data_IF_388388762483
#
_entry.id   IF_388388762483
#
_cell.length_a   1.000
_cell.length_b   1.000
_cell.length_c   1.000
_cell.angle_alpha   90.00
_cell.angle_beta   90.00
_cell.angle_gamma   90.00
#
_symmetry.space_group_name_H-M   'P 1'
#
loop_
_entity.id
_entity.type
_entity.pdbx_description
1 polymer ?
#
# COMPACT_ATOMS: atom_id res chain seq x y z
N UNK A 1 18.17 15.22 6.38
CA UNK A 1 17.71 13.64 7.08
C UNK A 1 16.00 14.25 7.02
N UNK A 2 15.40 14.15 5.91
CA UNK A 2 14.03 14.87 5.47
C UNK A 2 12.50 13.87 5.53
N UNK A 3 12.82 12.80 6.39
CA UNK A 3 11.65 11.75 6.21
C UNK A 3 11.49 12.08 7.76
N UNK A 4 9.99 12.35 7.81
CA UNK A 4 9.45 12.40 9.50
C UNK A 4 9.20 10.97 9.37
N UNK A 5 9.80 10.37 10.42
CA UNK A 5 9.87 8.85 10.55
C UNK A 5 8.42 8.72 11.01
N UNK A 6 8.00 9.09 12.99
CA UNK A 6 7.37 9.21 13.45
C UNK A 6 7.17 10.80 13.26
N UNK A 7 6.31 11.66 13.68
CA UNK A 7 5.44 13.06 13.53
C UNK A 7 4.20 13.10 13.99
N UNK A 8 4.05 14.40 14.84
CA UNK A 8 2.73 14.48 15.47
C UNK A 8 2.97 16.36 14.52
N UNK A 9 1.76 16.51 13.59
CA UNK A 9 1.75 17.27 12.79
C UNK A 9 0.45 18.34 14.08
N UNK A 10 1.46 19.48 13.55
CA UNK A 10 0.45 20.39 14.55
C UNK A 10 0.03 21.01 13.41
N UNK A 11 -1.26 21.23 13.03
CA UNK A 11 -1.93 22.31 12.65
C UNK A 11 -1.73 23.87 13.10
N UNK A 12 -1.46 24.46 12.04
CA UNK A 12 -1.97 26.45 12.33
C UNK A 12 -2.60 26.80 12.93
N UNK A 13 -3.76 26.18 12.97
CA UNK A 13 -4.79 26.27 13.65
C UNK A 13 -4.94 25.21 14.92
N UNK A 14 -4.67 26.51 15.96
CA UNK A 14 -4.27 25.66 17.64
C UNK A 14 -5.76 25.39 17.77
N UNK A 15 -6.88 25.24 17.38
CA UNK A 15 -8.16 25.05 17.76
C UNK A 15 -7.94 23.24 17.66
N UNK A 16 -7.26 22.82 16.70
CA UNK A 16 -7.27 21.76 15.98
C UNK A 16 -6.37 20.71 16.59
N UNK A 17 -6.32 19.57 16.83
CA UNK A 17 -5.35 18.47 17.58
C UNK A 17 -4.73 18.07 16.66
N UNK A 18 -3.33 17.95 17.18
CA UNK A 18 -2.54 17.40 16.39
C UNK A 18 -2.59 15.95 15.85
N UNK A 19 -2.40 16.11 14.57
CA UNK A 19 -2.36 14.27 13.76
C UNK A 19 -1.12 13.64 13.63
N UNK A 20 -1.07 12.38 14.22
CA UNK A 20 -0.29 11.35 13.88
C UNK A 20 0.17 11.37 11.86
N UNK A 21 1.36 11.34 12.12
CA UNK A 21 2.45 12.04 10.47
C UNK A 21 3.69 11.06 10.59
N UNK A 22 3.98 11.13 9.13
CA UNK A 22 5.38 10.19 9.24
C UNK A 22 4.87 8.67 8.55
N UNK A 23 6.22 8.38 7.86
CA UNK A 23 6.30 7.06 7.26
C UNK A 23 5.97 5.71 8.38
N UNK A 24 6.85 6.01 9.54
CA UNK A 24 6.23 4.92 10.81
C UNK A 24 5.44 4.34 10.75
N UNK A 25 4.18 5.52 10.37
CA UNK A 25 2.59 5.30 10.78
C UNK A 25 2.27 3.55 10.02
N UNK A 26 3.28 3.24 8.76
CA UNK A 26 2.55 1.89 7.86
C UNK A 26 3.68 0.60 8.11
N UNK A 27 4.60 1.23 9.46
CA UNK A 27 5.68 0.49 9.70
C UNK A 27 5.45 -0.08 11.09
N UNK A 28 5.68 -1.43 10.99
CA UNK A 28 5.22 -2.76 11.97
C UNK A 28 6.38 -2.77 13.04
N UNK A 29 7.32 -1.34 13.51
CA UNK A 29 8.00 -0.86 14.70
C UNK A 29 7.19 -0.11 15.43
N UNK A 30 7.74 0.08 16.37
CA UNK A 30 6.85 0.69 17.91
C UNK A 30 7.29 2.48 17.79
N UNK A 31 8.77 2.33 17.77
CA UNK A 31 9.85 3.65 18.21
C UNK A 31 10.78 3.57 16.44
N UNK A 32 11.98 3.39 17.21
CA UNK A 32 13.10 3.88 16.04
C UNK A 32 12.55 3.16 14.45
N UNK A 33 13.79 3.87 13.46
CA UNK A 33 13.30 3.48 12.60
C UNK A 33 14.25 1.98 12.21
N UNK A 34 13.86 0.88 11.77
CA UNK A 34 14.56 -0.12 11.87
C UNK A 34 16.03 -0.29 11.15
N UNK A 35 17.02 -0.86 11.78
CA UNK A 35 18.44 -1.49 10.91
C UNK A 35 17.95 -1.92 9.31
N UNK A 36 18.99 -1.75 8.62
CA UNK A 36 18.84 -2.16 6.89
C UNK A 36 19.45 -3.98 6.83
N UNK A 37 18.51 -4.93 6.27
CA UNK A 37 18.82 -5.70 6.44
C UNK A 37 20.65 -6.24 6.15
N UNK A 38 21.28 -6.92 7.15
CA UNK A 38 22.44 -7.40 7.90
C UNK A 38 22.88 -6.66 8.69
N UNK A 39 22.32 -5.61 9.37
CA UNK A 39 22.38 -4.80 10.51
C UNK A 39 21.68 -4.56 11.27
N UNK A 40 20.47 -5.66 11.89
CA UNK A 40 19.54 -5.53 12.35
C UNK A 40 20.06 -5.86 14.02
N UNK A 41 19.74 -5.46 14.48
CA UNK A 41 20.44 -5.89 16.24
C UNK A 41 19.54 -6.36 17.31
N UNK A 42 19.74 -6.39 18.48
CA UNK A 42 18.66 -6.51 19.23
C UNK A 42 17.82 -5.35 20.07
N UNK A 43 18.14 -4.18 19.38
CA UNK A 43 17.09 -3.12 19.81
C UNK A 43 16.20 -3.30 18.46
N UNK A 44 16.59 -3.62 17.27
CA UNK A 44 15.15 -3.66 16.28
C UNK A 44 14.17 -5.07 16.44
N UNK A 45 14.55 -5.84 17.23
CA UNK A 45 13.95 -7.44 17.92
C UNK A 45 12.94 -6.62 18.80
N UNK A 46 13.83 -5.64 19.68
CA UNK A 46 12.49 -4.88 20.75
C UNK A 46 11.68 -4.34 20.35
N UNK A 47 11.96 -3.52 19.46
CA UNK A 47 10.98 -2.64 18.72
C UNK A 47 9.70 -3.08 17.70
N UNK A 48 9.62 -4.14 17.85
CA UNK A 48 8.71 -4.84 16.96
C UNK A 48 7.44 -4.56 17.42
N UNK A 49 6.07 -4.39 16.85
CA UNK A 49 4.97 -4.01 16.89
C UNK A 49 3.90 -5.16 16.64
N UNK A 50 4.08 -6.21 17.30
CA UNK A 50 3.54 -7.64 17.16
C UNK A 50 2.11 -7.34 16.83
N UNK A 51 1.35 -6.20 18.03
CA UNK A 51 -0.22 -6.68 18.05
C UNK A 51 -0.91 -5.57 16.55
N UNK A 52 -0.28 -5.08 16.07
CA UNK A 52 -0.98 -4.04 14.77
C UNK A 52 -1.16 -4.92 13.94
N UNK A 53 -0.56 -6.85 13.38
CA UNK A 53 -1.11 -7.42 13.02
C UNK A 53 -2.05 -8.80 13.31
N UNK A 54 -1.18 -8.61 14.85
CA UNK A 54 -2.29 -10.10 15.57
C UNK A 54 -3.79 -9.38 16.35
N UNK A 55 -3.97 -8.59 16.59
CA UNK A 55 -4.84 -8.12 17.62
C UNK A 55 -5.72 -7.17 17.36
N UNK A 56 -7.10 -7.66 16.83
CA UNK A 56 -8.29 -7.60 16.30
C UNK A 56 -8.61 -5.94 16.80
N UNK A 57 -8.73 -5.59 17.80
CA UNK A 57 -8.58 -4.18 18.73
C UNK A 57 -8.06 -3.36 18.98
N UNK A 58 -6.72 -3.78 18.27
CA UNK A 58 -5.37 -2.47 18.42
C UNK A 58 -5.48 -1.19 17.75
N UNK A 59 -5.26 -0.52 17.95
CA UNK A 59 -4.89 0.95 17.11
C UNK A 59 -3.75 1.73 18.04
N UNK A 60 -2.98 2.31 17.32
CA UNK A 60 -1.80 2.92 18.07
C UNK A 60 -2.14 4.63 17.31
N UNK A 61 -1.46 5.21 18.25
CA UNK A 61 -1.33 6.70 18.23
C UNK A 61 -0.11 6.95 18.10
N UNK A 62 0.67 8.03 18.33
CA UNK A 62 1.76 8.57 18.35
C UNK A 62 1.59 9.57 19.94
N UNK A 63 2.88 8.98 20.94
CA UNK A 63 2.98 9.55 21.84
C UNK A 63 4.16 10.09 21.75
N UNK A 64 4.50 11.13 23.24
CA UNK A 64 6.30 11.59 23.85
C UNK A 64 7.10 10.75 24.24
N UNK A 65 8.01 10.15 24.34
CA UNK A 65 9.06 9.48 25.08
C UNK A 65 10.05 10.23 25.10
N UNK A 66 10.00 10.96 26.29
CA UNK A 66 11.30 12.16 26.63
C UNK A 66 11.20 13.01 25.26
N UNK A 67 12.57 13.16 24.67
CA UNK A 67 12.10 14.42 23.60
C UNK A 67 11.67 13.72 22.45
N UNK A 68 11.91 12.58 22.47
CA UNK A 68 11.25 11.66 21.05
C UNK A 68 9.96 11.60 20.84
N UNK A 69 9.58 10.78 19.96
CA UNK A 69 7.96 10.16 19.64
C UNK A 69 8.30 8.34 19.40
N UNK A 70 7.29 7.83 19.83
CA UNK A 70 6.77 6.76 19.41
C UNK A 70 6.05 6.20 19.18
N UNK A 71 4.81 5.26 18.48
CA UNK A 71 4.16 4.62 18.65
C UNK A 71 3.04 3.71 20.04
N UNK A 72 2.23 4.02 20.68
CA UNK A 72 1.70 3.49 21.73
C UNK A 72 -0.01 3.32 21.22
N UNK A 73 -0.80 2.12 22.25
CA UNK A 73 -1.73 1.60 21.93
C UNK A 73 -2.19 3.01 22.02
N UNK A 74 -3.55 3.56 21.02
CA UNK A 74 -4.38 4.43 21.09
C UNK A 74 -4.92 4.45 22.44
N UNK A 75 -5.85 6.10 22.77
CA UNK A 75 -6.23 6.16 23.74
C UNK A 75 -7.95 5.20 23.90
N UNK A 76 -8.06 4.34 24.87
CA UNK A 76 -9.77 3.76 24.79
C UNK A 76 -8.63 2.17 24.91
N UNK A 77 -7.43 2.15 24.48
CA UNK A 77 -7.16 0.51 23.73
C UNK A 77 -6.51 0.41 25.03
N UNK A 78 -6.78 -1.21 25.94
CA UNK A 78 -6.63 -1.95 26.83
C UNK A 78 -5.56 -3.24 26.13
N UNK A 79 -4.29 -2.61 26.70
CA UNK A 79 -3.17 -3.08 26.19
C UNK A 79 -3.12 -4.76 26.39
N UNK A 80 -3.29 -5.17 27.63
CA UNK A 80 -3.50 -6.62 27.85
C UNK A 80 -4.54 -7.03 27.19
N UNK A 81 -5.67 -6.71 27.16
CA UNK A 81 -6.58 -7.32 26.30
C UNK A 81 -6.53 -7.75 25.06
N UNK A 82 -5.78 -6.54 24.14
CA UNK A 82 -4.96 -6.76 22.86
C UNK A 82 -4.59 -7.29 22.99
N UNK A 83 -3.38 -8.39 24.18
CA UNK A 83 -1.90 -9.33 23.58
C UNK A 83 -3.10 -10.12 24.22
N UNK A 84 -4.18 -10.49 24.90
CA UNK A 84 -4.55 -11.50 24.98
C UNK A 84 -5.47 -12.20 23.88
N UNK A 85 -6.19 -11.20 22.93
CA UNK A 85 -6.91 -11.18 21.76
C UNK A 85 -5.67 -11.69 20.80
N UNK A 86 -4.88 -11.89 20.68
CA UNK A 86 -3.58 -12.52 19.54
C UNK A 86 -4.24 -13.98 18.67
N UNK A 87 -4.28 -13.34 17.47
CA UNK A 87 -5.09 -14.84 16.63
C UNK A 87 -4.11 -14.63 15.51
N UNK A 88 -4.59 -15.15 14.36
CA UNK A 88 -4.02 -15.52 13.15
C UNK A 88 -4.89 -14.29 12.60
N UNK A 89 -3.63 -13.49 11.20
CA UNK A 89 -4.37 -11.87 10.91
C UNK A 89 -5.92 -11.84 10.10
N UNK A 90 -6.76 -11.06 9.91
CA UNK A 90 -7.57 -10.60 9.63
C UNK A 90 -7.19 -9.91 8.30
N UNK A 91 -8.10 -9.48 7.50
CA UNK A 91 -8.11 -8.73 5.93
C UNK A 91 -7.83 -7.28 7.08
N UNK A 92 -8.87 -7.16 7.83
CA UNK A 92 -8.72 -5.52 8.72
C UNK A 92 -7.62 -5.29 9.50
N UNK A 93 -6.85 -6.16 9.77
CA UNK A 93 -5.31 -5.92 10.46
C UNK A 93 -4.43 -5.39 9.27
N UNK A 94 -4.46 -6.02 8.52
CA UNK A 94 -3.68 -5.65 7.02
C UNK A 94 -4.19 -4.34 6.44
N UNK A 95 -5.46 -4.15 6.28
CA UNK A 95 -6.16 -3.07 6.13
C UNK A 95 -5.78 -1.70 6.54
N UNK A 96 -5.28 -1.98 8.02
CA UNK A 96 -4.74 -0.68 8.64
C UNK A 96 -3.30 0.18 8.14
N UNK A 97 -2.63 -0.18 7.24
CA UNK A 97 -1.90 0.09 6.43
C UNK A 97 -2.39 0.70 4.73
N UNK A 98 -2.23 -0.90 4.35
CA UNK A 98 -2.40 -0.91 3.83
C UNK A 98 -3.47 -0.29 2.35
N UNK A 99 -4.96 0.06 3.29
CA UNK A 99 -5.46 0.83 3.02
C UNK A 99 -5.59 2.12 2.39
N UNK A 100 -4.79 2.76 3.53
CA UNK A 100 -4.31 4.13 3.60
C UNK A 100 -3.34 4.55 3.05
N UNK A 101 -2.40 3.37 2.36
CA UNK A 101 -1.19 3.99 1.25
C UNK A 101 -1.52 5.51 0.28
N UNK A 102 -0.85 6.33 0.66
CA UNK A 102 -0.90 7.67 -0.05
C UNK A 102 -1.73 8.71 0.44
N UNK A 103 -2.07 8.31 2.07
CA UNK A 103 -2.67 9.55 2.64
C UNK A 103 -4.30 9.39 2.40
N UNK A 104 -5.06 8.29 2.95
CA UNK A 104 -6.28 8.12 2.27
C UNK A 104 -6.77 6.96 1.58
N UNK A 105 -7.68 6.64 1.86
CA UNK A 105 -8.31 4.93 1.71
C UNK A 105 -8.57 4.97 -0.16
N UNK A 106 -7.78 3.67 -0.56
CA UNK A 106 -7.49 3.60 -1.46
C UNK A 106 -7.02 4.49 -2.69
N UNK A 107 -6.23 5.27 -2.38
CA UNK A 107 -5.57 6.41 -3.28
C UNK A 107 -4.40 5.81 -3.80
N UNK A 108 -3.69 4.97 -3.28
CA UNK A 108 -2.18 4.50 -4.01
C UNK A 108 -2.62 3.46 -5.23
N UNK A 109 -3.08 2.18 -5.05
CA UNK A 109 -3.29 1.16 -5.61
C UNK A 109 -4.85 1.50 -5.91
N UNK A 110 -5.54 1.47 -5.27
CA UNK A 110 -7.10 1.32 -6.55
C UNK A 110 -7.77 0.35 -6.20
N UNK A 111 -7.17 -0.71 -5.73
CA UNK A 111 -7.55 -2.07 -5.83
C UNK A 111 -7.69 -2.64 -4.73
N UNK A 112 -8.07 -1.53 -3.35
CA UNK A 112 -8.42 -2.39 -2.29
C UNK A 112 -9.23 -3.48 -2.42
N UNK A 113 -9.68 -4.20 -1.56
CA UNK A 113 -10.82 -5.37 -1.96
C UNK A 113 -11.76 -5.23 -0.43
N UNK A 114 -12.72 -5.11 -0.78
CA UNK A 114 -13.96 -5.42 0.45
C UNK A 114 -14.80 -6.46 -0.50
N UNK A 115 -15.82 -6.88 0.66
CA UNK A 115 -16.82 -8.26 0.64
C UNK A 115 -17.58 -7.65 -1.28
N UNK A 116 -18.04 -6.28 -1.03
CA UNK A 116 -18.94 -6.19 -2.35
C UNK A 116 -18.09 -5.60 -4.11
N UNK A 117 -16.21 -5.82 -3.49
CA UNK A 117 -15.50 -5.02 -4.89
C UNK A 117 -14.47 -6.40 -5.05
N UNK A 118 -14.63 -7.27 -3.90
CA UNK A 118 -13.92 -8.02 -4.30
C UNK A 118 -14.47 -10.02 -4.44
N UNK A 119 -14.42 -10.48 -4.89
CA UNK A 119 -15.11 -11.90 -5.03
C UNK A 119 -14.84 -12.90 -4.08
N UNK A 120 -13.26 -13.25 -4.06
CA UNK A 120 -12.53 -13.65 -2.80
C UNK A 120 -12.57 -13.57 -1.35
N UNK A 121 -13.00 -12.04 -1.38
CA UNK A 121 -12.93 -11.25 -0.02
C UNK A 121 -13.91 -11.52 0.16
N UNK A 122 -15.45 -11.47 -0.56
CA UNK A 122 -16.61 -12.01 -0.89
C UNK A 122 -17.02 -13.31 0.10
N UNK A 123 -16.24 -14.08 -0.49
CA UNK A 123 -16.27 -15.59 0.12
C UNK A 123 -15.59 -15.95 1.27
N UNK A 124 -14.93 -14.93 1.79
CA UNK A 124 -14.21 -14.91 3.30
C UNK A 124 -12.73 -15.13 2.86
N UNK A 125 -12.62 -14.74 1.92
CA UNK A 125 -11.01 -15.39 1.90
C UNK A 125 -10.11 -14.12 2.52
N UNK A 126 -8.99 -14.64 3.51
CA UNK A 126 -8.36 -14.01 4.17
C UNK A 126 -6.70 -13.68 3.53
N UNK A 127 -6.91 -12.44 3.61
CA UNK A 127 -5.14 -11.61 3.15
C UNK A 127 -4.37 -12.80 2.67
N UNK A 128 -4.13 -13.42 3.95
CA UNK A 128 -2.83 -14.54 4.25
C UNK A 128 -3.48 -15.97 3.65
N UNK A 129 -4.11 -16.00 3.21
CA UNK A 129 -4.57 -17.17 2.23
C UNK A 129 -3.77 -17.38 0.83
N UNK A 130 -4.00 -16.02 0.36
CA UNK A 130 -3.45 -15.45 -1.01
C UNK A 130 -2.01 -15.12 -0.60
N UNK A 131 -1.81 -14.38 0.34
CA UNK A 131 -0.36 -14.00 0.63
C UNK A 131 0.42 -14.97 1.91
N UNK A 132 1.07 -16.42 1.19
CA UNK A 132 1.61 -17.21 2.04
C UNK A 132 2.40 -16.71 3.05
N UNK A 133 2.78 -16.91 4.10
CA UNK A 133 3.61 -16.47 4.82
C UNK A 133 5.04 -17.55 5.70
N UNK A 134 5.62 -17.48 5.65
CA UNK A 134 6.75 -18.51 6.23
C UNK A 134 7.84 -17.25 7.20
N UNK A 135 7.86 -18.18 8.49
CA UNK A 135 8.65 -17.29 9.39
C UNK A 135 8.84 -15.90 9.37
N UNK A 136 7.66 -15.04 9.31
CA UNK A 136 7.45 -13.80 9.50
C UNK A 136 7.90 -13.24 7.48
N UNK A 137 7.99 -13.78 6.56
CA UNK A 137 8.19 -13.47 5.14
C UNK A 137 6.95 -13.65 4.53
N UNK A 138 6.57 -12.96 4.54
CA UNK A 138 5.02 -12.65 3.36
C UNK A 138 5.21 -12.85 1.19
N UNK A 139 4.96 -13.59 1.27
CA UNK A 139 4.79 -14.08 0.24
C UNK A 139 3.88 -13.02 -0.71
N UNK A 140 4.34 -12.01 -1.10
CA UNK A 140 3.90 -11.12 -2.48
C UNK A 140 4.27 -11.37 -4.47
N UNK A 141 4.28 -10.25 -4.41
CA UNK A 141 4.95 -9.78 -5.78
C UNK A 141 4.43 -9.95 -7.00
N UNK A 142 3.88 -8.74 -7.36
CA UNK A 142 3.56 -8.93 -8.72
C UNK A 142 4.40 -7.38 -8.80
N UNK A 143 4.41 -6.38 -8.46
CA UNK A 143 4.72 -4.88 -9.05
C UNK A 143 5.82 -4.27 -7.93
N UNK A 144 6.51 -4.66 -6.93
CA UNK A 144 7.25 -4.18 -5.74
C UNK A 144 8.49 -5.13 -5.96
N UNK A 145 9.71 -3.73 -6.41
CA UNK A 145 11.27 -4.04 -5.88
C UNK A 145 12.13 -4.96 -5.19
N UNK A 146 11.39 -5.03 -3.97
CA UNK A 146 11.47 -5.54 -2.61
C UNK A 146 10.37 -6.69 -2.60
N UNK A 147 10.87 -7.74 -1.88
CA UNK A 147 9.72 -9.14 -1.75
C UNK A 147 10.68 -10.13 -0.22
N UNK A 148 9.54 -10.31 0.48
CA UNK A 148 9.79 -11.32 1.58
C UNK A 148 10.33 -12.35 1.05
N UNK A 149 9.85 -13.32 0.29
CA UNK A 149 9.88 -15.00 -0.48
C UNK A 149 9.82 -14.33 -1.92
N UNK A 150 10.79 -14.78 -2.44
CA UNK A 150 11.59 -14.27 -4.15
C UNK A 150 11.31 -15.44 -4.87
N UNK A 151 11.34 -17.13 -4.33
CA UNK A 151 10.99 -17.72 -4.85
C UNK A 151 8.77 -18.39 -4.66
N UNK A 152 8.19 -17.68 -4.14
CA UNK A 152 6.69 -17.44 -3.54
C UNK A 152 6.02 -16.28 -4.88
N UNK A 153 5.45 -17.04 -5.86
CA UNK A 153 4.92 -16.53 -7.02
C UNK A 153 3.33 -16.32 -6.51
N UNK A 154 2.84 -15.14 -5.79
CA UNK A 154 1.26 -15.10 -6.21
C UNK A 154 0.48 -15.15 -7.40
N UNK A 155 0.10 -15.93 -7.19
CA UNK A 155 -0.56 -15.67 -8.89
C UNK A 155 -2.10 -16.90 -8.63
N UNK A 156 -3.07 -15.99 -9.71
CA UNK A 156 -4.45 -16.68 -9.67
C UNK A 156 -4.14 -18.60 -9.67
N UNK A 157 -3.29 -18.89 -10.89
CA UNK A 157 -2.82 -20.76 -10.83
C UNK A 157 -2.64 -21.53 -9.42
N UNK A 158 -2.67 -20.99 -8.39
CA UNK A 158 -2.22 -20.99 -7.02
C UNK A 158 -3.21 -22.44 -6.33
N UNK A 159 -4.65 -21.43 -7.10
CA UNK A 159 -5.97 -22.28 -6.16
C UNK A 159 -6.87 -22.24 -8.22
N UNK A 160 -6.42 -21.63 -8.83
CA UNK A 160 -7.20 -22.11 -10.24
C UNK A 160 -6.30 -23.12 -10.87
N UNK A 161 -6.28 -24.39 -10.76
CA UNK A 161 -5.24 -25.40 -11.41
C UNK A 161 -6.06 -26.35 -12.62
N UNK A 162 -7.60 -26.23 -12.80
CA UNK A 162 -8.00 -27.06 -13.85
C UNK A 162 -7.18 -26.59 -14.93
N UNK A 163 -7.19 -27.38 -16.01
CA UNK A 163 -6.21 -27.66 -17.00
C UNK A 163 -7.29 -26.40 -18.04
N UNK A 164 -8.35 -26.70 -18.25
CA UNK A 164 -9.46 -25.83 -18.66
C UNK A 164 -9.66 -25.25 -17.42
N UNK A 165 -9.44 -24.19 -17.32
CA UNK A 165 -10.12 -23.42 -16.02
C UNK A 165 -11.41 -21.94 -16.85
N UNK A 166 -11.61 -21.86 -17.92
CA UNK A 166 -12.85 -21.21 -18.72
C UNK A 166 -13.74 -23.01 -19.61
N UNK A 167 -14.46 -23.33 -18.56
CA UNK A 167 -15.23 -24.72 -19.38
C UNK A 167 -16.41 -24.64 -20.16
N UNK A 168 -16.78 -23.49 -19.91
CA UNK A 168 -18.07 -22.66 -20.50
C UNK A 168 -17.57 -22.53 -22.06
N UNK A 169 -16.26 -22.11 -22.18
CA UNK A 169 -16.76 -21.71 -23.50
C UNK A 169 -15.89 -22.94 -24.51
N UNK A 170 -16.47 -22.97 -25.01
CA UNK A 170 -16.98 -24.68 -26.19
C UNK A 170 -15.41 -24.08 -27.24
N UNK A 171 -15.15 -23.30 -27.38
CA UNK A 171 -13.87 -22.82 -28.31
C UNK A 171 -12.68 -23.26 -28.08
N UNK A 172 -12.52 -23.22 -26.80
CA UNK A 172 -11.28 -23.05 -25.51
C UNK A 172 -10.20 -22.10 -25.94
N UNK A 173 -10.78 -20.98 -26.73
CA UNK A 173 -10.09 -19.71 -27.36
C UNK A 173 -9.63 -18.81 -25.86
N UNK A 174 -10.81 -18.79 -24.78
CA UNK A 174 -10.30 -17.54 -23.76
C UNK A 174 -9.09 -18.82 -22.64
N UNK A 175 -8.51 -19.95 -22.80
CA UNK A 175 -8.06 -20.99 -22.04
C UNK A 175 -6.30 -20.41 -23.36
N UNK A 176 -6.53 -20.08 -24.36
CA UNK A 176 -5.57 -20.20 -25.08
C UNK A 176 -4.55 -18.69 -24.74
N UNK A 177 -5.69 -17.59 -24.94
CA UNK A 177 -5.27 -16.30 -24.01
C UNK A 177 -4.66 -16.16 -23.21
N UNK A 178 -4.76 -17.15 -21.70
CA UNK A 178 -3.70 -17.63 -20.64
C UNK A 178 -2.56 -17.97 -20.38
N UNK A 179 -2.37 -18.13 -22.13
CA UNK A 179 -0.83 -17.92 -22.51
C UNK A 179 0.19 -16.64 -22.27
N UNK A 180 -0.69 -15.86 -23.15
CA UNK A 180 0.09 -14.53 -23.77
C UNK A 180 -0.71 -13.35 -22.61
N UNK A 181 -2.31 -12.79 -21.89
CA UNK A 181 -2.61 -12.48 -20.76
C UNK A 181 -2.76 -12.96 -19.77
N UNK A 182 -2.27 -11.85 -18.66
CA UNK A 182 -2.18 -11.90 -17.71
C UNK A 182 -4.13 -12.15 -17.12
N UNK A 183 -4.48 -12.81 -16.06
CA UNK A 183 -5.94 -13.31 -15.64
C UNK A 183 -6.58 -11.82 -15.47
N UNK A 184 -5.59 -11.09 -14.42
CA UNK A 184 -6.20 -9.74 -13.92
C UNK A 184 -6.89 -8.52 -15.00
N UNK A 185 -5.94 -9.21 -16.26
CA UNK A 185 -6.50 -7.92 -17.55
C UNK A 185 -8.08 -8.06 -17.74
N UNK A 186 -8.45 -9.39 -17.34
CA UNK A 186 -9.49 -9.64 -18.06
C UNK A 186 -10.65 -9.63 -16.62
N UNK A 187 -10.69 -10.30 -15.76
CA UNK A 187 -10.76 -10.35 -14.30
C UNK A 187 -11.20 -8.93 -13.41
N UNK A 188 -10.39 -8.24 -13.80
CA UNK A 188 -10.03 -6.68 -13.42
C UNK A 188 -10.15 -5.00 -13.92
N UNK A 189 -11.40 -5.66 -14.21
CA UNK A 189 -11.99 -4.48 -15.78
C UNK A 189 -11.66 -3.06 -15.17
N UNK A 190 -11.29 -2.48 -13.96
CA UNK A 190 -11.16 -1.20 -13.55
C UNK A 190 -10.93 -0.85 -12.11
N UNK A 191 -9.81 -0.06 -11.58
CA UNK A 191 -9.30 -0.03 -10.26
C UNK A 191 -10.63 0.91 -10.11
N UNK A 192 -10.73 1.44 -8.70
CA UNK A 192 -11.58 2.37 -8.04
C UNK A 192 -12.90 1.89 -8.06
N UNK A 193 -13.84 0.70 -8.62
CA UNK A 193 -14.75 0.45 -8.57
C UNK A 193 -15.79 0.32 -7.87
N UNK A 194 -15.47 0.51 -6.61
CA UNK A 194 -16.39 1.42 -5.61
C UNK A 194 -16.76 2.69 -5.70
N UNK A 195 -17.62 3.52 -6.38
CA UNK A 195 -17.34 5.38 -6.42
C UNK A 195 -17.40 5.38 -4.90
N UNK A 196 -17.87 4.89 -3.52
CA UNK A 196 -17.37 5.51 -2.86
C UNK A 196 -16.21 5.93 -2.25
N UNK A 197 -15.27 4.94 -2.63
CA UNK A 197 -13.58 4.83 -2.51
C UNK A 197 -12.71 4.82 -3.83
N UNK A 198 -12.54 6.41 -4.37
CA UNK A 198 -12.18 6.78 -5.25
C UNK A 198 -10.85 6.88 -5.26
N UNK A 199 -9.56 5.85 -6.46
CA UNK A 199 -8.14 6.35 -6.56
C UNK A 199 -7.59 7.50 -6.99
N UNK A 200 -6.41 8.02 -6.58
CA UNK A 200 -5.98 8.77 -7.26
C UNK A 200 -5.23 9.03 -8.24
N UNK A 201 -5.10 9.70 -9.26
CA UNK A 201 -4.72 9.32 -10.63
C UNK A 201 -3.57 10.23 -11.46
N UNK A 202 -3.50 11.64 -10.21
CA UNK A 202 -3.23 12.65 -10.24
C UNK A 202 -2.58 12.97 -9.37
N UNK A 203 -1.22 13.38 -8.74
CA UNK A 203 -1.31 14.10 -7.69
C UNK A 203 -0.22 15.53 -7.92
N UNK A 204 -0.58 16.20 -7.62
CA UNK A 204 0.30 17.76 -7.81
C UNK A 204 0.46 18.45 -6.22
N UNK A 205 2.45 18.29 -6.16
CA UNK A 205 2.81 18.77 -4.75
C UNK A 205 3.78 19.97 -4.97
N UNK A 206 2.95 20.44 -5.75
CA UNK A 206 3.32 21.97 -6.47
C UNK A 206 2.22 22.37 -5.71
N UNK A 207 1.27 22.45 -5.96
CA UNK A 207 -0.67 23.28 -5.38
C UNK A 207 -0.87 22.74 -3.78
N UNK A 208 -0.47 23.47 -2.73
CA UNK A 208 -1.16 23.09 -1.40
C UNK A 208 -2.58 23.09 -1.33
N UNK A 209 -3.46 22.17 -0.75
CA UNK A 209 -4.78 22.05 -1.04
C UNK A 209 -4.59 22.19 1.25
N UNK A 210 -5.62 22.96 1.40
CA UNK A 210 -6.04 23.16 3.13
C UNK A 210 -6.96 22.08 3.45
N UNK A 211 -6.97 20.88 4.00
CA UNK A 211 -7.83 20.01 4.59
C UNK A 211 -8.39 21.01 5.61
N UNK A 212 -9.81 21.38 6.06
CA UNK A 212 -10.73 22.36 6.88
C UNK A 212 -10.96 21.45 8.23
N UNK A 213 -10.86 20.20 8.25
CA UNK A 213 -10.82 19.30 9.43
C UNK A 213 -9.82 19.36 10.32
N UNK A 214 -8.85 19.00 9.45
CA UNK A 214 -7.33 18.65 10.32
C UNK A 214 -6.77 19.98 10.62
N UNK A 215 -6.93 21.03 9.69
CA UNK A 215 -6.07 22.17 9.22
C UNK A 215 -4.97 21.93 8.94
N UNK A 216 -4.56 21.16 8.09
CA UNK A 216 -3.30 20.23 7.47
C UNK A 216 -3.36 20.22 5.78
N UNK A 217 -2.29 21.05 5.04
CA UNK A 217 -2.03 21.03 3.89
C UNK A 217 -1.76 19.04 3.05
N UNK A 218 -2.55 18.97 2.15
CA UNK A 218 -1.73 17.96 0.89
C UNK A 218 -1.96 18.55 -0.13
N UNK A 219 -1.11 17.75 -1.13
CA UNK A 219 -1.39 17.93 -2.42
C UNK A 219 -2.17 18.25 -2.84
N UNK A 220 -2.68 18.99 -4.18
CA UNK A 220 -3.73 18.91 -5.05
C UNK A 220 -3.84 17.06 -5.20
N UNK A 221 -4.82 16.30 -5.66
CA UNK A 221 -5.04 15.26 -5.76
C UNK A 221 -6.67 15.04 -7.06
N UNK A 222 -6.19 14.63 -8.08
CA UNK A 222 -7.23 14.15 -8.99
C UNK A 222 -8.06 12.54 -8.44
N UNK A 223 -8.54 12.60 -7.76
CA UNK A 223 -9.36 11.24 -7.51
C UNK A 223 -10.30 11.08 -8.68
N UNK A 224 -10.55 9.88 -9.25
CA UNK A 224 -11.28 9.06 -9.95
C UNK A 224 -11.63 8.06 -9.93
N UNK A 225 -13.11 7.29 -10.23
CA UNK A 225 -13.57 5.79 -9.70
C UNK A 225 -13.32 5.75 -11.32
N UNK A 226 -13.96 4.07 -11.14
CA UNK A 226 -13.49 3.41 -12.17
C UNK A 226 -12.77 3.48 -13.49
N UNK A 227 -11.51 3.55 -13.17
CA UNK A 227 -10.68 4.15 -13.71
C UNK A 227 -9.79 2.40 -14.28
N UNK A 228 -9.96 2.64 -15.71
CA UNK A 228 -9.68 1.71 -17.03
C UNK A 228 -8.44 1.55 -16.63
N UNK A 229 -7.41 0.00 -16.70
CA UNK A 229 -6.00 0.07 -16.61
C UNK A 229 -5.36 0.39 -17.67
N UNK A 230 -4.27 0.83 -17.55
CA UNK A 230 -3.41 1.18 -19.15
C UNK A 230 -3.02 -0.56 -18.74
N UNK A 231 -2.94 -1.12 -20.25
CA UNK A 231 -2.33 -2.50 -20.73
C UNK A 231 -0.41 -2.58 -20.97
N UNK A 232 -0.25 -3.39 -20.53
CA UNK A 232 1.47 -3.43 -20.46
C UNK A 232 1.84 -4.73 -20.45
N UNK A 233 2.93 -4.93 -21.48
CA UNK A 233 3.68 -6.03 -21.37
C UNK A 233 4.20 -6.27 -20.33
N UNK A 234 4.36 -7.38 -19.30
CA UNK A 234 5.42 -7.27 -18.21
C UNK A 234 5.92 -9.02 -18.02
N UNK A 235 7.27 -8.87 -17.69
CA UNK A 235 7.70 -10.36 -17.58
C UNK A 235 8.16 -10.31 -16.16
N UNK A 236 7.35 -9.78 -15.65
CA UNK A 236 7.89 -10.07 -13.99
C UNK A 236 9.10 -9.01 -13.30
N UNK A 237 9.23 -8.12 -14.07
CA UNK A 237 10.36 -7.30 -13.29
C UNK A 237 10.02 -5.73 -13.77
N UNK A 238 10.55 -5.09 -13.04
CA UNK A 238 10.82 -3.47 -13.26
C UNK A 238 11.73 -2.32 -12.94
N UNK A 239 11.55 -1.79 -14.27
CA UNK A 239 12.82 -0.03 -14.07
C UNK A 239 12.71 0.46 -13.08
N UNK A 240 13.82 1.28 -13.38
CA UNK A 240 13.56 2.95 -12.38
C UNK A 240 14.02 3.79 -13.35
N UNK A 241 13.06 4.75 -13.36
CA UNK A 241 11.63 4.66 -12.47
C UNK A 241 10.92 3.84 -12.50
N UNK A 242 9.71 3.15 -11.99
CA UNK A 242 9.35 1.83 -12.09
C UNK A 242 8.16 2.20 -12.97
N UNK A 243 8.82 1.12 -14.51
CA UNK A 243 7.65 0.70 -15.15
C UNK A 243 8.29 -0.60 -15.23
N UNK A 244 6.81 -1.14 -15.81
CA UNK A 244 6.81 -2.69 -16.48
C UNK A 244 7.66 -2.99 -17.52
N UNK A 245 8.57 -3.99 -17.56
CA UNK A 245 9.45 -4.30 -18.29
C UNK A 245 8.57 -5.87 -18.80
N UNK A 246 8.99 -5.72 -20.49
CA UNK A 246 8.42 -6.92 -21.22
C UNK A 246 8.20 -6.40 -22.51
N UNK A 247 8.23 -7.33 -23.50
CA UNK A 247 7.57 -7.03 -24.76
C UNK A 247 7.35 -8.26 -25.36
N UNK A 248 6.40 -8.00 -27.01
CA UNK A 248 5.68 -9.36 -27.14
C UNK A 248 6.57 -10.25 -27.92
N UNK A 249 8.03 -10.21 -27.52
CA UNK A 249 9.18 -11.41 -28.68
C UNK A 249 9.29 -11.84 -26.93
N UNK A 250 9.13 -11.14 -25.79
CA UNK A 250 9.47 -11.89 -25.13
C UNK A 250 8.84 -13.70 -24.25
N UNK A 251 8.86 -14.49 -24.28
CA UNK A 251 8.20 -15.33 -23.98
C UNK A 251 7.91 -15.18 -22.76
N UNK A 252 8.39 -14.96 -21.47
CA UNK A 252 7.87 -14.56 -20.08
C UNK A 252 6.88 -13.66 -20.39
N UNK A 253 6.75 -12.46 -20.99
CA UNK A 253 5.70 -11.38 -20.61
C UNK A 253 4.60 -11.74 -21.04
N UNK A 254 3.80 -11.20 -20.45
CA UNK A 254 1.77 -11.39 -20.51
C UNK A 254 1.59 -9.84 -20.41
N UNK A 255 0.43 -9.77 -21.05
CA UNK A 255 0.29 -8.69 -21.09
C UNK A 255 -0.99 -8.69 -19.77
N UNK A 256 -0.42 -7.22 -18.81
CA UNK A 256 -0.96 -7.13 -17.61
C UNK A 256 -1.32 -5.24 -17.29
N UNK A 257 -2.41 -5.47 -16.57
CA UNK A 257 -3.66 -4.41 -16.30
C UNK A 257 -2.40 -3.45 -14.91
N UNK A 258 -2.57 -2.47 -15.47
CA UNK A 258 -1.60 -1.34 -14.37
C UNK A 258 -2.48 -0.12 -14.46
N UNK A 259 -2.59 0.47 -13.29
CA UNK A 259 -2.77 1.84 -12.91
C UNK A 259 -2.02 2.79 -13.14
N UNK A 260 -2.11 3.77 -13.93
CA UNK A 260 -1.30 4.54 -14.09
C UNK A 260 -1.36 5.96 -13.27
N UNK A 261 -0.15 6.24 -12.24
CA UNK A 261 -0.61 7.90 -11.60
C UNK A 261 0.83 8.55 -12.40
N UNK A 262 0.15 10.01 -12.32
CA UNK A 262 1.11 10.97 -12.58
C UNK A 262 1.32 11.79 -11.21
N UNK A 263 2.54 12.52 -10.89
CA UNK A 263 3.03 13.37 -9.61
C UNK A 263 3.96 14.20 -10.37
N UNK A 264 3.28 15.46 -10.11
CA UNK A 264 4.10 17.23 -10.58
C UNK A 264 4.33 17.24 -9.26
N UNK A 265 5.77 16.90 -9.35
CA UNK A 265 6.75 17.42 -8.30
C UNK A 265 7.69 18.21 -8.62
N UNK A 266 8.15 18.92 -7.23
CA UNK A 266 9.13 20.14 -7.56
C UNK A 266 10.47 19.60 -7.85
N UNK A 267 11.22 20.45 -9.13
CA UNK A 267 12.81 19.55 -9.30
C UNK A 267 13.13 21.24 -9.22
N UNK A 268 14.87 20.55 -8.64
CA UNK A 268 15.68 21.50 -9.13
C UNK A 268 15.99 22.34 -10.71
N UNK A 269 15.91 22.94 -10.48
CA UNK A 269 16.01 24.45 -11.90
C UNK A 269 17.22 24.15 -12.78
N UNK A 270 18.21 23.73 -12.39
CA UNK A 270 19.51 23.99 -12.69
C UNK A 270 19.45 21.99 -13.58
N UNK A 271 19.21 21.38 -12.38
CA UNK A 271 19.16 20.05 -12.69
C UNK A 271 18.41 19.30 -13.42
N UNK A 272 16.90 19.83 -13.12
CA UNK A 272 15.75 19.37 -13.93
C UNK A 272 15.21 18.17 -12.58
N UNK A 273 16.25 17.89 -11.46
CA UNK A 273 16.02 16.52 -10.72
C UNK A 273 15.09 16.45 -9.74
N UNK A 274 14.27 15.74 -9.29
CA UNK A 274 13.44 15.97 -8.37
C UNK A 274 13.87 16.52 -7.22
N UNK A 275 13.25 16.48 -6.26
CA UNK A 275 13.81 17.25 -4.87
C UNK A 275 12.91 16.47 -3.61
N UNK A 276 13.43 16.04 -2.87
CA UNK A 276 12.57 15.46 -1.11
C UNK A 276 12.22 16.58 -0.57
N UNK A 277 10.97 16.46 -0.93
CA UNK A 277 10.11 17.64 0.06
C UNK A 277 9.69 16.89 1.31
N UNK A 278 9.76 17.83 2.55
CA UNK A 278 9.66 17.65 3.67
C UNK A 278 8.58 17.54 3.94
N UNK A 279 7.60 16.29 3.85
CA UNK A 279 6.32 16.10 4.03
C UNK A 279 5.75 17.01 5.07
N UNK A 280 6.04 16.88 6.51
CA UNK A 280 5.97 17.62 7.21
C UNK A 280 5.68 18.90 7.34
N UNK A 281 6.40 18.53 6.87
CA UNK A 281 6.28 20.41 6.81
C UNK A 281 5.39 21.26 5.69
N UNK A 282 5.83 20.56 5.24
CA UNK A 282 4.57 21.27 3.66
C UNK A 282 3.57 20.67 4.12
N UNK A 283 3.12 19.80 5.01
CA UNK A 283 1.29 19.85 5.65
C UNK A 283 1.36 20.71 6.71
N UNK A 284 2.10 21.59 7.18
CA UNK A 284 2.01 22.33 8.14
C UNK A 284 1.69 23.59 7.73
N UNK A 285 3.01 23.95 6.59
CA UNK A 285 2.84 25.39 6.06
C UNK A 285 1.88 25.43 4.76
N UNK A 286 1.83 24.47 4.04
CA UNK A 286 1.69 24.34 2.62
C UNK A 286 2.83 24.77 1.61
N UNK A 287 3.63 24.83 2.53
CA UNK A 287 5.14 25.36 1.34
C UNK A 287 5.77 23.98 0.63
N UNK A 288 5.88 24.29 -0.67
CA UNK A 288 6.33 22.95 -1.14
C UNK A 288 7.54 22.43 -1.36
#
# INVERSE_FOLDING_TARGET
>A
MGHNWIGLLQPKDASKPAQPGGCGTCHTAISAKPNLPGKVNEADYKNIDCLVCHAPNYRRGVVKDGENLKFWAAGGVDVLKAAQSVQKPTNEMCLRCHAATGGGPNHKHGVIPTKDSDVHVAKGMHCVDCHPTQKHKIGGGSDLKAQDLWDVKVDCTNCHKEQAIHKADATGYINKHSSRIQCQTCHIPAAARDPKMPTITARDWTKPVLNQQTGLYGPTNTPASNVKPEYRWWNRSMETPPEPVGDIKDPKSKITPWKRSTYTVIADEETGKPVFIKAGVYSVTGDP
#
